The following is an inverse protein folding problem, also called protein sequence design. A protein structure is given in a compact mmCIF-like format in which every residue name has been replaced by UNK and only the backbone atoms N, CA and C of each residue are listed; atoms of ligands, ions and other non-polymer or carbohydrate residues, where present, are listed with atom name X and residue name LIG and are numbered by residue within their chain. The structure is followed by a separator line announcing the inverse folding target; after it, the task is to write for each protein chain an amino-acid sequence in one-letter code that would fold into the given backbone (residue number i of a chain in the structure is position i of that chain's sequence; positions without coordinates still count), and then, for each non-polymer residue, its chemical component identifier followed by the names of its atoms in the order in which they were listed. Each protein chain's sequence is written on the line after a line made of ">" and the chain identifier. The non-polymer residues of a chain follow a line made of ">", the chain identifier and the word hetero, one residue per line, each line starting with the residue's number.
data_IF_375372791725
#
_entry.id   IF_375372791725
#
_cell.length_a   1.000
_cell.length_b   1.000
_cell.length_c   1.000
_cell.angle_alpha   90.00
_cell.angle_beta   90.00
_cell.angle_gamma   90.00
#
_symmetry.space_group_name_H-M   'P 1'
#
loop_
_entity.id
_entity.type
_entity.pdbx_description
1 polymer ?
#
# COMPACT_ATOMS: atom_id res chain seq x y z
N UNK A 1 9.17 11.92 12.37
CA UNK A 1 9.85 10.44 12.17
C UNK A 1 7.94 9.47 12.30
N UNK A 2 7.69 8.65 12.09
CA UNK A 2 6.65 7.87 11.89
C UNK A 2 6.97 6.71 11.78
N UNK A 3 6.24 5.78 12.45
CA UNK A 3 7.21 4.24 12.68
C UNK A 3 5.93 3.33 12.78
N UNK A 4 6.24 2.13 12.53
CA UNK A 4 5.13 1.13 12.71
C UNK A 4 5.02 -0.15 12.24
N UNK A 5 4.23 -0.85 12.59
CA UNK A 5 4.74 -2.82 11.68
C UNK A 5 3.34 -2.63 10.80
N UNK A 6 4.19 -3.36 9.88
CA UNK A 6 2.82 -3.66 8.92
C UNK A 6 3.37 -5.01 8.01
N UNK A 7 2.17 -5.20 7.40
CA UNK A 7 2.74 -6.87 6.06
C UNK A 7 3.77 -5.55 5.14
N UNK A 8 4.79 -7.12 4.55
CA UNK A 8 5.61 -6.74 3.59
C UNK A 8 5.00 -6.33 2.50
N UNK A 9 3.89 -6.02 1.50
CA UNK A 9 3.53 -5.33 0.56
C UNK A 9 2.72 -4.14 1.09
N UNK A 10 1.96 -3.33 2.12
CA UNK A 10 2.38 -2.17 2.10
C UNK A 10 3.12 -1.59 2.74
N UNK A 11 4.69 -2.10 3.58
CA UNK A 11 5.47 -1.41 3.46
C UNK A 11 6.33 -1.00 1.79
N UNK A 12 6.06 -2.03 1.25
CA UNK A 12 6.48 -1.44 -0.29
C UNK A 12 5.55 -0.41 -0.94
N UNK A 13 4.46 -0.54 -0.75
CA UNK A 13 3.19 0.63 -1.27
C UNK A 13 3.58 1.66 -0.48
N UNK A 14 3.82 1.64 0.90
CA UNK A 14 4.18 2.96 1.28
C UNK A 14 5.64 3.64 0.91
N UNK A 15 6.25 2.44 0.90
CA UNK A 15 8.00 3.29 0.50
C UNK A 15 8.04 3.81 -1.60
N UNK A 16 7.14 3.12 -2.11
CA UNK A 16 6.36 3.86 -3.01
C UNK A 16 5.87 4.75 -3.39
N UNK A 17 5.11 5.45 -2.40
CA UNK A 17 4.75 6.98 -2.27
C UNK A 17 5.39 7.83 -1.91
N UNK A 18 6.45 7.55 -0.83
CA UNK A 18 7.32 8.18 0.02
C UNK A 18 8.07 8.81 -1.45
N UNK A 19 8.36 7.56 -1.63
CA UNK A 19 9.64 7.88 -3.23
C UNK A 19 9.09 8.83 -4.19
N UNK A 20 8.30 8.43 -4.24
CA UNK A 20 7.25 9.58 -5.14
C UNK A 20 7.07 11.14 -4.72
N UNK A 21 6.82 10.91 -3.53
CA UNK A 21 7.16 12.54 -2.48
C UNK A 21 8.80 12.76 -2.38
N UNK A 22 9.51 12.15 -2.54
CA UNK A 22 10.75 12.64 -2.21
C UNK A 22 11.20 12.73 -0.82
N UNK A 23 10.69 11.68 -0.37
CA UNK A 23 10.98 11.33 0.99
C UNK A 23 11.98 10.18 1.07
N UNK A 24 12.45 9.84 2.45
CA UNK A 24 13.04 8.90 2.67
C UNK A 24 12.70 7.57 3.67
N UNK A 25 12.95 6.63 3.38
CA UNK A 25 12.28 5.51 4.53
C UNK A 25 13.55 4.39 4.96
N UNK A 26 13.51 3.75 6.01
CA UNK A 26 14.05 2.97 6.47
C UNK A 26 13.12 1.55 6.73
N UNK A 27 13.45 0.50 6.51
CA UNK A 27 12.20 -1.18 7.24
C UNK A 27 13.33 -1.84 7.14
N UNK A 28 12.89 -2.87 7.86
CA UNK A 28 13.26 -4.29 8.29
C UNK A 28 12.02 -5.39 8.53
N UNK A 29 12.63 -6.31 6.89
CA UNK A 29 11.88 -7.41 7.71
C UNK A 29 11.87 -8.49 8.37
N UNK A 30 11.01 -8.49 9.52
CA UNK A 30 11.36 -9.06 10.70
C UNK A 30 10.56 -10.80 10.24
N UNK A 31 10.74 -11.81 10.51
CA UNK A 31 9.93 -13.52 10.52
C UNK A 31 8.79 -12.92 11.35
N UNK A 32 7.72 -13.83 11.14
CA UNK A 32 6.33 -13.74 11.65
C UNK A 32 6.21 -14.34 13.47
N UNK A 33 7.24 -15.14 13.76
CA UNK A 33 7.39 -15.58 15.16
C UNK A 33 8.19 -14.59 16.09
N UNK A 34 9.43 -13.90 15.35
CA UNK A 34 9.54 -12.42 15.85
C UNK A 34 8.48 -11.50 16.35
N UNK A 35 7.75 -11.22 15.83
CA UNK A 35 6.09 -10.32 15.51
C UNK A 35 5.19 -10.74 16.31
N UNK A 36 4.53 -11.96 16.33
CA UNK A 36 3.27 -12.74 16.56
C UNK A 36 3.40 -13.82 17.20
N UNK A 37 4.76 -13.83 18.31
CA UNK A 37 4.85 -15.36 18.83
C UNK A 37 5.70 -16.34 18.55
N UNK A 38 6.25 -16.47 19.36
CA UNK A 38 6.91 -17.92 19.14
C UNK A 38 6.58 -19.25 19.19
N UNK A 39 5.48 -19.58 18.29
CA UNK A 39 4.63 -20.90 18.13
C UNK A 39 5.51 -21.62 16.98
N UNK A 40 5.03 -23.38 17.01
CA UNK A 40 5.22 -24.04 16.19
C UNK A 40 4.76 -23.60 14.78
N UNK A 41 3.47 -23.23 14.44
CA UNK A 41 3.36 -22.69 13.38
C UNK A 41 3.77 -21.52 12.48
N UNK A 42 3.86 -20.61 13.36
CA UNK A 42 4.43 -19.48 13.24
C UNK A 42 5.80 -19.37 12.86
N UNK A 43 7.02 -20.60 13.77
CA UNK A 43 8.36 -20.98 13.22
C UNK A 43 8.04 -21.53 11.76
N UNK A 44 7.35 -22.36 11.50
CA UNK A 44 7.23 -22.98 9.75
C UNK A 44 6.79 -21.91 9.12
N UNK A 45 5.97 -20.78 9.01
CA UNK A 45 5.82 -19.74 8.16
C UNK A 45 6.99 -19.09 7.87
N UNK A 46 7.42 -18.62 9.09
CA UNK A 46 8.77 -17.85 9.18
C UNK A 46 10.29 -18.56 8.32
N UNK A 47 10.12 -19.62 8.52
CA UNK A 47 11.12 -20.49 7.58
C UNK A 47 10.47 -20.32 6.33
N UNK A 48 9.60 -20.35 5.71
CA UNK A 48 9.61 -20.31 4.37
C UNK A 48 9.63 -18.92 3.84
N UNK A 49 8.88 -18.24 4.70
CA UNK A 49 9.33 -16.51 4.45
C UNK A 49 10.76 -16.31 4.35
N UNK A 50 11.60 -16.73 5.28
CA UNK A 50 12.85 -16.51 4.96
C UNK A 50 13.31 -17.31 3.67
N UNK A 51 13.27 -18.75 3.64
CA UNK A 51 13.11 -18.97 2.13
C UNK A 51 13.03 -18.32 0.78
N UNK A 52 12.05 -17.68 0.89
CA UNK A 52 11.80 -16.39 -0.17
C UNK A 52 12.25 -15.88 -0.37
N UNK A 53 12.61 -15.07 0.78
CA UNK A 53 13.35 -13.89 0.65
C UNK A 53 14.88 -14.22 0.18
N UNK A 54 15.06 -14.98 0.68
CA UNK A 54 16.83 -15.72 0.74
C UNK A 54 17.23 -15.61 -0.91
N UNK A 55 16.00 -16.60 -1.73
CA UNK A 55 15.51 -16.65 -3.46
C UNK A 55 15.54 -15.49 -4.20
N UNK A 56 15.03 -14.94 -3.45
CA UNK A 56 14.73 -13.51 -3.87
C UNK A 56 16.03 -12.29 -3.52
N UNK A 57 16.98 -12.84 -3.01
CA UNK A 57 18.17 -12.00 -2.90
C UNK A 57 17.30 -10.64 -1.50
N UNK A 58 17.16 -11.08 -0.80
CA UNK A 58 16.48 -10.50 0.21
C UNK A 58 16.95 -10.27 1.57
N UNK A 59 17.12 -9.48 2.07
CA UNK A 59 17.77 -9.94 3.27
C UNK A 59 17.16 -9.79 4.68
N UNK A 60 17.06 -10.91 5.55
CA UNK A 60 16.08 -10.92 6.49
C UNK A 60 16.83 -10.05 7.91
N UNK A 61 15.96 -9.25 8.45
CA UNK A 61 16.50 -8.88 10.27
C UNK A 61 17.58 -7.66 9.60
N UNK A 62 18.03 -7.17 8.30
CA UNK A 62 18.84 -6.18 7.62
C UNK A 62 18.05 -4.77 7.48
N UNK A 63 18.50 -3.71 8.00
CA UNK A 63 18.04 -2.31 7.47
C UNK A 63 18.19 -2.62 6.01
N UNK A 64 16.64 -2.05 5.59
CA UNK A 64 16.38 -2.32 4.01
C UNK A 64 16.55 -0.54 4.11
N UNK A 65 17.24 0.07 2.72
CA UNK A 65 16.80 1.55 2.61
C UNK A 65 15.63 1.75 1.41
N UNK A 66 15.34 3.07 1.03
CA UNK A 66 14.29 3.29 0.05
C UNK A 66 14.47 2.37 -1.01
N UNK A 67 15.97 2.54 -1.17
CA UNK A 67 16.44 2.15 -2.70
C UNK A 67 16.57 0.78 -3.33
N UNK A 68 16.40 -0.10 -1.54
CA UNK A 68 16.04 -1.03 -1.90
C UNK A 68 15.06 -1.66 -2.02
N UNK A 69 13.72 -1.12 -1.58
CA UNK A 69 12.38 -1.37 -1.48
C UNK A 69 11.85 -1.05 -2.75
N UNK A 70 11.93 0.21 -3.42
CA UNK A 70 11.76 1.01 -4.76
C UNK A 70 12.98 1.51 -5.45
N UNK A 71 13.42 0.85 -6.53
CA UNK A 71 14.77 1.10 -7.38
C UNK A 71 14.89 2.64 -8.18
N UNK A 72 13.26 2.60 -8.74
CA UNK A 72 13.54 3.81 -9.66
C UNK A 72 12.59 4.82 -9.32
N UNK A 73 13.06 5.71 -9.75
CA UNK A 73 11.77 6.99 -9.55
C UNK A 73 10.47 6.97 -10.61
N UNK A 74 10.68 6.08 -11.77
CA UNK A 74 10.00 5.97 -12.86
C UNK A 74 8.41 5.10 -12.39
N UNK A 75 7.54 6.09 -11.44
CA UNK A 75 6.40 5.07 -10.42
C UNK A 75 5.53 6.01 -10.83
N UNK A 76 4.24 5.09 -10.62
CA UNK A 76 3.24 5.76 -10.52
C UNK A 76 2.55 5.38 -9.11
N UNK A 77 2.44 6.45 -7.99
CA UNK A 77 1.42 5.47 -6.82
C UNK A 77 0.10 6.18 -7.26
N UNK A 78 -1.14 5.09 -6.60
CA UNK A 78 -2.07 5.36 -6.85
C UNK A 78 -3.20 4.76 -5.68
N UNK A 79 -3.78 5.53 -4.97
CA UNK A 79 -4.45 5.33 -3.37
C UNK A 79 -6.32 5.55 -3.45
N UNK A 80 -7.04 4.79 -3.78
CA UNK A 80 -8.27 5.68 -3.89
C UNK A 80 -9.49 5.32 -2.33
N UNK A 81 -9.62 6.29 -1.41
CA UNK A 81 -9.97 6.73 -0.16
C UNK A 81 -11.48 5.69 0.07
N UNK A 82 -11.39 4.65 0.76
CA UNK A 82 -12.93 3.96 1.07
C UNK A 82 -13.14 4.73 1.86
N UNK A 83 -12.87 4.48 3.22
CA UNK A 83 -12.75 5.61 4.18
C UNK A 83 -12.23 6.61 4.46
N UNK A 84 -13.44 7.62 5.13
CA UNK A 84 -12.51 9.06 5.15
C UNK A 84 -10.90 8.77 6.37
N UNK A 85 -10.09 9.61 5.76
CA UNK A 85 -8.80 10.09 6.09
C UNK A 85 -8.38 11.09 5.91
N UNK A 86 -7.79 11.52 7.03
CA UNK A 86 -7.29 12.88 6.68
C UNK A 86 -6.16 13.27 4.96
N UNK A 87 -5.53 12.15 4.55
CA UNK A 87 -5.32 12.52 3.23
C UNK A 87 -6.26 12.10 2.64
N UNK A 88 -7.04 11.69 2.29
CA UNK A 88 -8.24 11.04 1.24
C UNK A 88 -9.77 11.09 1.77
N UNK A 89 -11.00 11.73 0.81
CA UNK A 89 -12.13 11.25 1.31
C UNK A 89 -12.42 9.73 0.97
N UNK A 90 -13.22 9.39 2.04
CA UNK A 90 -13.61 7.93 1.73
C UNK A 90 -14.91 8.23 0.68
N UNK A 91 -15.63 6.72 0.32
CA UNK A 91 -17.13 6.77 -0.76
C UNK A 91 -18.35 7.63 -0.22
N UNK A 92 -18.71 8.75 -0.20
CA UNK A 92 -19.79 9.18 -0.38
C UNK A 92 -20.77 9.01 -1.22
N UNK A 93 -21.82 8.61 -0.62
CA UNK A 93 -23.10 7.91 -1.32
C UNK A 93 -24.24 9.37 -0.97
N UNK A 94 -25.26 9.30 -2.01
CA UNK A 94 -26.03 10.27 -2.34
C UNK A 94 -27.03 9.91 -3.10
N UNK A 95 -27.95 9.19 -2.79
CA UNK A 95 -29.12 8.21 -3.70
C UNK A 95 -28.09 7.40 -4.87
N UNK A 96 -28.29 7.82 -6.03
CA UNK A 96 -28.00 6.68 -7.09
C UNK A 96 -26.57 7.34 -7.58
N UNK A 97 -26.00 8.40 -6.89
CA UNK A 97 -24.57 8.70 -7.25
C UNK A 97 -23.57 8.39 -6.00
N UNK A 98 -22.26 8.17 -6.52
CA UNK A 98 -21.42 7.52 -5.38
C UNK A 98 -19.77 8.56 -6.07
N UNK A 99 -19.48 9.47 -5.06
CA UNK A 99 -18.46 10.12 -5.17
C UNK A 99 -17.05 9.36 -4.79
N UNK A 100 -15.89 9.18 -5.42
CA UNK A 100 -14.61 8.74 -4.68
C UNK A 100 -13.50 9.99 -4.67
N UNK A 101 -12.41 9.55 -3.72
CA UNK A 101 -11.08 10.16 -3.87
C UNK A 101 -10.02 9.44 -4.18
N UNK A 102 -9.61 9.87 -5.43
CA UNK A 102 -8.05 9.23 -5.93
C UNK A 102 -6.96 10.44 -5.30
N UNK A 103 -6.23 9.61 -5.34
CA UNK A 103 -4.90 10.22 -5.36
C UNK A 103 -3.96 9.44 -6.39
N UNK A 104 -3.23 10.78 -7.35
CA UNK A 104 -2.49 9.86 -8.09
C UNK A 104 -1.00 10.64 -7.74
N UNK A 105 -0.36 9.33 -7.71
CA UNK A 105 1.61 10.49 -7.89
C UNK A 105 2.85 9.52 -8.52
N UNK A 106 2.85 10.89 -9.87
CA UNK A 106 4.31 10.77 -10.64
C UNK A 106 5.02 10.86 -10.01
N UNK A 107 6.32 9.73 -9.73
CA UNK A 107 7.63 9.93 -9.32
C UNK A 107 8.26 10.53 -9.90
N UNK A 108 8.60 10.29 -11.39
CA UNK A 108 9.39 10.67 -12.43
C UNK A 108 9.31 12.37 -12.18
N UNK A 109 8.07 12.90 -12.57
CA UNK A 109 7.96 14.32 -12.29
C UNK A 109 7.19 14.76 -11.32
N UNK A 110 7.09 13.94 -9.70
CA UNK A 110 6.75 14.51 -8.65
C UNK A 110 5.53 15.32 -8.75
N UNK A 111 4.59 15.00 -9.58
CA UNK A 111 3.43 15.41 -9.82
C UNK A 111 2.38 14.98 -9.03
N UNK A 112 1.50 15.77 -8.28
CA UNK A 112 0.27 14.62 -7.41
C UNK A 112 -0.90 15.41 -7.75
N UNK A 113 -2.12 14.47 -8.17
CA UNK A 113 -3.61 14.85 -8.31
C UNK A 113 -4.31 14.28 -7.54
N UNK A 114 -5.41 14.94 -6.97
CA UNK A 114 -6.18 14.69 -6.14
C UNK A 114 -7.23 14.21 -7.66
N UNK A 115 -8.06 13.20 -7.41
CA UNK A 115 -9.07 12.99 -8.36
C UNK A 115 -10.58 12.86 -8.17
N UNK A 116 -11.49 13.53 -8.38
CA UNK A 116 -13.05 13.43 -7.48
C UNK A 116 -13.48 12.91 -8.84
N UNK A 117 -13.92 11.16 -8.55
CA UNK A 117 -14.47 10.67 -9.31
C UNK A 117 -16.25 10.57 -9.06
N UNK A 118 -17.54 10.91 -10.13
CA UNK A 118 -18.51 10.61 -9.68
C UNK A 118 -19.38 9.93 -10.52
N UNK A 119 -20.16 8.55 -9.80
CA UNK A 119 -20.08 6.95 -10.51
C UNK A 119 -21.75 7.25 -10.70
N UNK A 120 -22.14 7.26 -11.38
CA UNK A 120 -23.82 7.20 -11.32
C UNK A 120 -24.06 5.21 -11.35
N UNK A 121 -24.92 4.94 -10.07
CA UNK A 121 -24.55 3.76 -10.05
C UNK A 121 -25.12 3.17 -10.82
N UNK A 122 -26.47 3.50 -11.47
CA UNK A 122 -27.97 2.61 -12.55
C UNK A 122 -27.00 2.63 -13.82
N UNK A 123 -25.79 2.90 -13.77
CA UNK A 123 -24.64 3.21 -15.09
C UNK A 123 -23.60 2.31 -15.10
N UNK A 124 -23.68 1.53 -13.77
CA UNK A 124 -22.37 0.54 -13.90
C UNK A 124 -23.24 -1.19 -13.86
N UNK A 125 -21.85 -1.79 -14.51
CA UNK A 125 -21.98 -3.28 -14.65
C UNK A 125 -22.41 -3.84 -12.84
N UNK A 126 -23.50 -4.54 -12.94
CA UNK A 126 -23.64 -5.49 -11.70
C UNK A 126 -22.70 -5.42 -10.56
N UNK A 127 -21.17 -6.16 -11.54
CA UNK A 127 -20.15 -6.47 -10.01
C UNK A 127 -19.82 -4.98 -9.65
N UNK A 128 -19.63 -4.30 -10.61
CA UNK A 128 -19.08 -3.05 -9.99
C UNK A 128 -20.31 -1.99 -9.77
N UNK A 129 -21.58 -2.24 -9.41
CA UNK A 129 -22.58 -1.76 -8.56
C UNK A 129 -22.54 -2.68 -7.23
N UNK A 130 -22.26 -3.85 -7.08
CA UNK A 130 -21.81 -3.89 -5.39
C UNK A 130 -20.89 -4.04 -4.69
N UNK A 131 -19.61 -3.53 -5.74
CA UNK A 131 -18.38 -3.10 -4.96
C UNK A 131 -18.52 -1.83 -4.49
N UNK A 132 -19.11 -0.80 -5.05
CA UNK A 132 -19.58 0.35 -4.64
C UNK A 132 -20.72 0.30 -3.89
N UNK A 133 -21.63 -0.83 -3.26
CA UNK A 133 -22.93 -0.53 -2.81
C UNK A 133 -22.13 -0.98 -1.09
N UNK A 134 -21.36 -1.72 -1.14
CA UNK A 134 -20.78 -1.79 0.23
C UNK A 134 -19.85 -0.42 0.61
#
# INVERSE_FOLDING_TARGET
>A
MVYGIGGAPEGVAAAAAIRALGGDMQARLIPRNEVKGDTEENRKIASEEVQRCEALGVKVNEILKLEDLVRDDNLVFAATGITHSELLKGISRRGNLATTETLLIRGKSRTIRKIQSIHYLDRKDSEIYEILRN
#
